data_IF_090963909476
#
_entry.id   IF_090963909476
#
_cell.length_a   1.000
_cell.length_b   1.000
_cell.length_c   1.000
_cell.angle_alpha   90.00
_cell.angle_beta   90.00
_cell.angle_gamma   90.00
#
_symmetry.space_group_name_H-M   'P 1'
#
loop_
_entity.id
_entity.type
_entity.pdbx_description
1 polymer ?
#
# COMPACT_ATOMS: atom_id res chain seq x y z
N UNK A 1 36.80 -0.06 -16.85
CA UNK A 1 37.14 0.90 -15.84
C UNK A 1 35.62 0.70 -14.95
N UNK A 2 35.73 0.63 -14.13
CA UNK A 2 34.74 0.59 -13.19
C UNK A 2 34.41 2.54 -12.53
N UNK A 3 33.19 2.59 -13.58
CA UNK A 3 32.71 4.19 -13.22
C UNK A 3 32.85 4.01 -11.67
N UNK A 4 33.44 5.26 -11.22
CA UNK A 4 33.13 5.70 -9.63
C UNK A 4 31.74 6.42 -9.60
N UNK A 5 30.73 6.00 -8.79
CA UNK A 5 29.52 6.92 -8.41
C UNK A 5 30.03 8.03 -7.68
N UNK A 6 29.29 9.25 -7.59
CA UNK A 6 29.26 10.00 -6.74
C UNK A 6 28.17 9.63 -5.60
N UNK A 7 28.73 10.26 -4.29
CA UNK A 7 27.52 9.89 -3.41
C UNK A 7 26.24 10.37 -3.75
N UNK A 8 25.65 11.37 -4.42
CA UNK A 8 24.85 11.51 -4.77
C UNK A 8 24.08 10.26 -5.63
N UNK A 9 24.93 10.00 -6.73
CA UNK A 9 24.46 9.31 -7.82
C UNK A 9 24.18 7.87 -6.61
N UNK A 10 25.16 7.07 -5.45
CA UNK A 10 24.79 6.41 -4.73
C UNK A 10 23.32 6.64 -3.97
N UNK A 11 23.07 7.98 -3.63
CA UNK A 11 22.07 8.30 -2.84
C UNK A 11 20.35 8.10 -3.98
N UNK A 12 20.90 7.94 -5.22
CA UNK A 12 19.57 8.11 -6.42
C UNK A 12 19.23 6.93 -6.68
N UNK A 13 20.78 5.85 -6.62
CA UNK A 13 20.65 4.48 -7.07
C UNK A 13 20.15 3.85 -5.42
N UNK A 14 20.04 4.06 -4.79
CA UNK A 14 19.50 3.15 -3.26
C UNK A 14 17.97 3.74 -3.37
N UNK A 15 17.66 4.87 -3.50
CA UNK A 15 16.50 5.48 -3.64
C UNK A 15 15.52 4.75 -5.02
N UNK A 16 16.07 4.62 -5.68
CA UNK A 16 15.74 3.66 -7.03
C UNK A 16 15.51 2.63 -7.04
N UNK A 17 16.23 1.79 -6.27
CA UNK A 17 15.99 0.44 -5.75
C UNK A 17 15.07 0.25 -4.79
N UNK A 18 14.86 1.02 -3.78
CA UNK A 18 14.14 1.11 -2.62
C UNK A 18 12.83 1.21 -3.33
N UNK A 19 12.30 2.13 -4.18
CA UNK A 19 11.22 2.33 -4.99
C UNK A 19 10.32 1.47 -5.93
N UNK A 20 11.58 0.48 -6.58
CA UNK A 20 11.29 -0.50 -6.78
C UNK A 20 10.60 -1.54 -6.90
N UNK A 21 11.52 -2.14 -5.63
CA UNK A 21 10.72 -3.36 -5.27
C UNK A 21 9.56 -2.77 -4.55
N UNK A 22 9.41 -1.36 -3.91
CA UNK A 22 7.76 -1.10 -3.03
C UNK A 22 7.16 -1.15 -3.75
N UNK A 23 7.17 -1.03 -5.32
CA UNK A 23 5.88 -0.69 -6.53
C UNK A 23 5.55 -2.01 -6.31
N UNK A 24 6.28 -3.13 -6.75
CA UNK A 24 5.96 -4.32 -6.73
C UNK A 24 5.39 -4.90 -5.34
N UNK A 25 5.88 -4.93 -4.61
CA UNK A 25 5.30 -5.08 -3.39
C UNK A 25 3.55 -4.31 -3.77
N UNK A 26 3.53 -3.44 -4.15
CA UNK A 26 2.38 -2.86 -3.81
C UNK A 26 1.34 -3.28 -4.87
N UNK A 27 1.97 -3.83 -5.61
CA UNK A 27 1.41 -4.03 -6.87
C UNK A 27 1.08 -5.91 -6.19
N UNK A 28 1.61 -6.66 -5.45
CA UNK A 28 1.34 -7.71 -4.82
C UNK A 28 0.50 -7.85 -4.24
N UNK A 29 0.20 -6.91 -3.18
CA UNK A 29 -0.88 -6.47 -2.07
C UNK A 29 -2.28 -6.36 -2.97
N UNK A 30 -2.07 -5.42 -4.22
CA UNK A 30 -3.41 -4.86 -4.69
C UNK A 30 -3.90 -5.84 -5.79
N UNK A 31 -3.10 -6.38 -6.18
CA UNK A 31 -3.68 -7.35 -7.74
C UNK A 31 -5.02 -8.65 -7.39
N UNK A 32 -4.53 -9.07 -6.21
CA UNK A 32 -5.04 -10.27 -5.51
C UNK A 32 -6.10 -9.91 -4.35
N UNK A 33 -6.04 -8.21 -3.72
CA UNK A 33 -7.17 -8.21 -2.75
C UNK A 33 -8.36 -8.13 -2.84
N UNK A 34 -8.95 -7.84 -4.21
CA UNK A 34 -10.71 -8.11 -4.49
C UNK A 34 -10.88 -9.45 -4.28
N UNK A 35 -10.00 -10.19 -4.47
CA UNK A 35 -10.52 -11.53 -5.14
C UNK A 35 -10.19 -12.44 -3.59
N UNK A 36 -9.32 -11.83 -2.50
CA UNK A 36 -9.23 -12.58 -1.61
C UNK A 36 -10.42 -12.12 -0.58
N UNK A 37 -11.10 -10.79 -1.10
CA UNK A 37 -12.42 -10.38 -0.39
C UNK A 37 -13.47 -11.26 -0.84
N UNK A 38 -13.85 -11.53 -2.04
CA UNK A 38 -15.11 -12.23 -2.89
C UNK A 38 -15.10 -13.55 -2.21
N UNK A 39 -14.03 -14.00 -1.61
CA UNK A 39 -14.14 -15.47 -1.30
C UNK A 39 -14.37 -15.42 0.30
N UNK A 40 -14.03 -14.37 0.85
CA UNK A 40 -14.80 -14.61 2.41
C UNK A 40 -16.48 -14.92 2.86
N UNK A 41 -17.34 -14.72 2.26
CA UNK A 41 -18.46 -15.26 2.30
C UNK A 41 -18.32 -17.01 2.17
N UNK A 42 -18.14 -17.02 1.48
CA UNK A 42 -17.66 -19.20 1.45
C UNK A 42 -16.87 -19.76 2.83
N UNK A 43 -16.07 -18.92 3.35
CA UNK A 43 -15.98 -18.92 4.91
C UNK A 43 -14.86 -18.08 5.40
N UNK A 44 -14.74 -17.96 6.69
CA UNK A 44 -13.78 -16.88 7.73
C UNK A 44 -12.10 -17.05 6.91
N UNK A 45 -11.74 -18.25 6.81
CA UNK A 45 -10.08 -18.36 6.08
C UNK A 45 -9.24 -17.08 5.72
N UNK A 46 -10.31 -16.41 4.54
CA UNK A 46 -9.49 -15.24 3.77
C UNK A 46 -9.72 -14.07 4.52
N UNK A 47 -10.69 -14.01 5.69
CA UNK A 47 -10.18 -12.80 6.78
C UNK A 47 -8.65 -12.32 6.62
N UNK A 48 -8.16 -13.07 7.42
CA UNK A 48 -6.48 -12.55 7.46
C UNK A 48 -5.75 -12.34 6.64
N UNK A 49 -5.83 -12.96 5.64
CA UNK A 49 -5.52 -12.89 4.14
C UNK A 49 -5.73 -11.54 3.66
N UNK A 50 -6.96 -10.95 3.71
CA UNK A 50 -7.62 -9.75 3.40
C UNK A 50 -7.08 -8.92 4.11
N UNK A 51 -7.01 -8.71 5.51
CA UNK A 51 -6.06 -7.82 6.23
C UNK A 51 -4.76 -7.76 5.49
N UNK A 52 -4.12 -9.02 6.04
CA UNK A 52 -2.79 -9.26 5.24
C UNK A 52 -2.31 -8.04 4.21
N UNK A 53 -2.98 -8.06 3.05
CA UNK A 53 -2.96 -7.30 2.35
C UNK A 53 -3.35 -6.04 2.07
N UNK A 54 -4.33 -5.64 3.01
CA UNK A 54 -4.81 -4.20 3.05
C UNK A 54 -3.90 -3.51 4.27
N UNK A 55 -3.42 -3.90 5.30
CA UNK A 55 -2.30 -3.46 6.22
C UNK A 55 -0.83 -3.60 5.27
N UNK A 56 -0.48 -4.59 4.39
CA UNK A 56 0.90 -4.60 3.72
C UNK A 56 0.74 -3.44 2.82
N UNK A 57 -0.49 -3.32 1.92
CA UNK A 57 -0.55 -2.24 0.85
C UNK A 57 -0.16 -0.91 1.59
N UNK A 58 -1.04 -0.38 2.44
CA UNK A 58 -0.77 0.66 3.41
C UNK A 58 0.65 1.17 3.46
N UNK A 59 1.42 -0.01 4.40
CA UNK A 59 2.82 -0.08 4.81
C UNK A 59 3.77 0.38 3.36
N UNK A 60 3.63 -0.22 2.35
CA UNK A 60 4.23 -0.22 1.06
C UNK A 60 4.28 1.29 0.59
N UNK A 61 2.64 1.73 0.82
CA UNK A 61 2.30 2.93 0.27
C UNK A 61 3.09 4.12 1.31
N UNK A 62 3.11 4.11 2.27
CA UNK A 62 3.66 4.76 3.10
C UNK A 62 5.63 4.99 2.89
N UNK A 63 6.25 3.65 2.59
CA UNK A 63 7.17 3.11 1.96
C UNK A 63 7.76 4.03 0.68
N UNK A 64 6.72 4.05 0.14
CA UNK A 64 6.96 4.67 -1.63
C UNK A 64 7.20 6.03 -1.06
N UNK A 65 6.18 7.00 -0.38
CA UNK A 65 6.11 7.81 -0.15
C UNK A 65 7.52 8.62 0.40
N UNK A 66 8.01 7.56 2.02
CA UNK A 66 8.98 8.59 2.02
C UNK A 66 10.00 8.21 1.84
N UNK A 67 10.33 7.41 0.20
CA UNK A 67 11.66 7.42 -0.27
C UNK A 67 11.20 8.19 -1.33
N UNK A 68 10.23 8.43 -1.88
CA UNK A 68 10.17 9.21 -3.08
C UNK A 68 10.46 10.97 -2.30
N UNK A 69 10.28 11.02 -0.84
CA UNK A 69 10.35 12.69 -0.28
C UNK A 69 11.76 12.37 -0.18
N UNK A 70 12.77 11.54 -0.30
CA UNK A 70 14.16 11.41 0.55
C UNK A 70 15.05 11.19 -1.48
N UNK A 71 14.32 11.22 -2.06
CA UNK A 71 14.75 11.05 -3.49
C UNK A 71 15.79 12.43 -3.64
N UNK A 72 16.97 12.56 -4.14
CA UNK A 72 18.24 13.47 -4.80
C UNK A 72 17.25 13.79 -5.65
N UNK A 73 17.30 15.37 -5.96
CA UNK A 73 16.91 16.58 -6.82
C UNK A 73 15.61 16.39 -7.41
N UNK A 74 14.73 15.55 -6.48
CA UNK A 74 13.52 15.76 -7.07
C UNK A 74 12.59 16.44 -6.01
N UNK A 75 12.10 17.91 -7.00
CA UNK A 75 11.48 18.86 -5.90
C UNK A 75 10.05 18.31 -5.90
N UNK A 76 9.72 18.65 -4.39
CA UNK A 76 8.38 18.39 -4.00
C UNK A 76 6.77 19.25 -4.84
N UNK A 77 7.83 20.36 -5.20
CA UNK A 77 6.55 21.13 -5.68
C UNK A 77 6.17 20.93 -7.18
N UNK A 78 6.91 19.72 -7.95
CA UNK A 78 6.67 19.44 -8.80
C UNK A 78 5.04 18.56 -8.90
N UNK A 79 4.67 18.51 -9.96
CA UNK A 79 3.24 18.71 -10.07
C UNK A 79 2.41 16.98 -9.52
N UNK A 80 3.71 16.09 -10.14
CA UNK A 80 3.58 14.54 -10.05
C UNK A 80 3.77 14.48 -8.53
N UNK A 81 4.69 14.76 -8.30
CA UNK A 81 4.84 14.53 -6.59
C UNK A 81 3.77 15.33 -5.51
N UNK A 82 3.08 16.40 -5.87
CA UNK A 82 2.29 16.83 -5.31
C UNK A 82 1.34 15.97 -5.57
N UNK A 83 0.41 15.83 -7.01
CA UNK A 83 -0.52 15.22 -7.15
C UNK A 83 -0.80 13.27 -6.33
N UNK A 84 0.74 13.06 -6.44
CA UNK A 84 1.11 11.71 -5.49
C UNK A 84 1.21 11.95 -4.11
N UNK A 85 1.56 12.77 -3.21
CA UNK A 85 1.33 12.70 -1.83
C UNK A 85 -0.48 13.45 -1.50
N UNK A 86 -0.68 14.38 -1.80
CA UNK A 86 -2.30 14.49 -1.72
C UNK A 86 -3.04 13.16 -1.55
N UNK A 87 -2.98 12.45 -2.95
CA UNK A 87 -4.00 11.08 -2.84
C UNK A 87 -3.46 10.39 -1.81
N UNK A 88 -2.53 10.14 -1.90
CA UNK A 88 -1.81 9.00 -0.65
C UNK A 88 -1.69 9.56 0.65
N UNK A 89 -1.57 10.81 1.14
CA UNK A 89 -1.76 11.05 2.33
C UNK A 89 -2.33 10.87 3.67
N UNK A 90 -3.62 9.90 3.16
CA UNK A 90 -4.20 9.01 4.38
C UNK A 90 -3.74 8.07 4.38
N UNK A 91 -2.73 6.98 3.81
CA UNK A 91 -1.90 6.19 4.03
C UNK A 91 -0.79 6.21 5.36
N UNK A 92 -1.00 8.04 5.63
CA UNK A 92 -0.23 8.22 6.75
C UNK A 92 -0.60 8.06 8.29
N UNK A 93 -1.93 8.39 8.03
CA UNK A 93 -3.33 8.12 9.13
C UNK A 93 -3.83 6.73 9.51
N UNK A 94 -3.27 5.64 8.44
CA UNK A 94 -3.76 4.67 9.02
C UNK A 94 -2.70 3.69 8.99
N UNK A 95 -1.46 4.27 8.52
CA UNK A 95 -0.12 3.71 9.22
C UNK A 95 0.31 3.89 10.28
N UNK A 96 -0.42 5.61 11.02
CA UNK A 96 0.40 5.97 12.72
C UNK A 96 -0.72 4.79 13.48
N UNK A 97 -2.17 4.85 12.74
CA UNK A 97 -2.88 4.28 13.55
C UNK A 97 -2.35 2.68 14.13
N UNK A 98 -1.90 1.84 13.08
CA UNK A 98 -1.34 0.59 13.74
C UNK A 98 -0.29 0.47 14.65
N UNK A 99 0.52 1.69 13.87
CA UNK A 99 2.13 1.83 14.57
C UNK A 99 1.89 1.95 16.44
N UNK A 100 1.00 3.07 16.40
CA UNK A 100 0.74 3.30 17.82
C UNK A 100 -0.52 2.90 18.32
N UNK A 101 -0.69 2.06 17.91
CA UNK A 101 -1.98 0.73 18.39
C UNK A 101 -1.90 1.12 19.92
N UNK A 102 -1.10 0.40 20.41
CA UNK A 102 -0.90 0.31 22.16
C UNK A 102 -1.02 1.57 22.86
N UNK A 103 -1.18 3.09 22.06
CA UNK A 103 -1.39 4.28 22.89
C UNK A 103 -2.89 4.36 22.02
N UNK A 104 -3.42 3.34 21.08
CA UNK A 104 -5.00 3.99 21.24
C UNK A 104 -5.79 3.05 22.00
N UNK A 105 -5.03 2.19 22.28
CA UNK A 105 -5.65 0.64 22.87
C UNK A 105 -6.09 0.97 24.65
N UNK A 106 -5.09 2.05 24.76
CA UNK A 106 -4.80 3.00 26.44
C UNK A 106 -5.36 4.33 26.62
N UNK A 107 -6.30 4.31 25.46
CA UNK A 107 -6.68 6.27 25.61
C UNK A 107 -8.09 5.83 26.73
N UNK A 108 -8.33 7.03 27.69
CA UNK A 108 -9.12 6.95 29.05
C UNK A 108 -10.83 6.56 28.12
N UNK A 109 -10.67 7.12 27.19
CA UNK A 109 -12.57 7.46 26.61
C UNK A 109 -11.81 6.25 24.95
N UNK A 110 -12.31 4.78 25.46
CA UNK A 110 -11.78 3.95 24.54
C UNK A 110 -12.69 3.99 23.30
N UNK A 111 -12.06 3.88 21.84
CA UNK A 111 -12.35 3.31 20.50
C UNK A 111 -13.59 2.10 20.56
N UNK A 112 -14.39 2.29 20.17
CA UNK A 112 -15.51 1.04 20.08
C UNK A 112 -15.26 0.69 18.98
N UNK A 113 -14.83 1.42 17.44
CA UNK A 113 -14.73 0.80 16.31
C UNK A 113 -13.59 -0.66 16.57
N UNK A 114 -13.81 -1.27 15.66
CA UNK A 114 -12.97 -2.37 15.18
C UNK A 114 -11.62 -1.79 15.54
N UNK A 115 -10.43 -2.89 16.16
CA UNK A 115 -8.80 -2.28 16.39
C UNK A 115 -8.50 -2.56 14.85
N UNK A 116 -8.57 -3.89 13.79
CA UNK A 116 -8.82 -3.76 12.47
C UNK A 116 -9.34 -3.28 11.02
N UNK A 117 -9.98 -2.05 11.86
CA UNK A 117 -11.20 -1.76 11.09
C UNK A 117 -12.36 -2.77 10.63
N UNK A 118 -13.09 -2.29 9.87
CA UNK A 118 -13.89 -2.89 8.98
C UNK A 118 -13.60 -2.88 7.30
N UNK A 119 -13.95 -4.09 6.74
CA UNK A 119 -13.13 -4.05 5.24
C UNK A 119 -14.90 -4.65 4.31
N UNK A 120 -15.09 -3.54 3.29
CA UNK A 120 -16.04 -3.80 2.59
C UNK A 120 -15.69 -3.77 1.03
N UNK A 121 -16.41 -4.66 0.34
CA UNK A 121 -15.97 -4.64 -1.16
C UNK A 121 -17.01 -5.45 -1.96
N UNK A 122 -16.96 -4.66 -3.67
CA UNK A 122 -17.93 -5.02 -4.82
C UNK A 122 -18.00 -6.37 -4.65
N UNK A 123 -19.29 -6.91 -5.26
CA UNK A 123 -19.68 -8.61 -5.15
C UNK A 123 -19.03 -8.88 -7.25
N UNK A 124 -18.08 -10.08 -6.94
CA UNK A 124 -17.69 -10.13 -8.44
C UNK A 124 -18.33 -10.56 -9.25
N UNK A 125 -19.84 -11.15 -8.36
CA UNK A 125 -21.10 -11.44 -9.97
C UNK A 125 -21.95 -10.83 -9.71
N UNK A 126 -22.03 -9.70 -9.22
CA UNK A 126 -23.23 -8.87 -9.28
C UNK A 126 -22.44 -7.44 -8.73
N UNK A 127 -22.36 -6.68 -9.70
CA UNK A 127 -21.90 -5.10 -9.51
C UNK A 127 -22.62 -4.55 -8.90
N UNK A 128 -23.94 -4.60 -8.79
CA UNK A 128 -25.00 -3.54 -7.69
C UNK A 128 -24.92 -3.91 -6.27
N UNK A 129 -23.91 -4.96 -5.68
CA UNK A 129 -23.76 -5.42 -4.48
C UNK A 129 -22.69 -5.18 -4.00
N UNK A 130 -22.89 -5.29 -2.99
CA UNK A 130 -21.46 -5.10 -1.73
C UNK A 130 -21.39 -5.42 -0.67
N UNK A 131 -20.32 -5.90 -0.38
CA UNK A 131 -20.59 -7.14 1.29
C UNK A 131 -19.71 -6.33 2.38
N UNK A 132 -19.78 -6.23 3.58
CA UNK A 132 -19.37 -5.37 4.54
C UNK A 132 -19.11 -6.74 5.74
N UNK A 133 -17.94 -7.13 6.00
CA UNK A 133 -17.47 -7.70 7.52
C UNK A 133 -16.98 -6.87 8.27
N UNK A 134 -16.98 -6.65 9.67
CA UNK A 134 -16.57 -6.08 10.53
C UNK A 134 -15.61 -7.74 11.64
N UNK A 135 -14.38 -6.80 11.97
CA UNK A 135 -13.50 -8.16 12.78
C UNK A 135 -13.44 -8.14 13.97
N UNK A 136 -14.07 -9.24 14.89
CA UNK A 136 -13.68 -8.90 16.08
C UNK A 136 -14.74 -8.16 16.96
N UNK A 137 -14.88 -7.45 18.47
CA UNK A 137 -15.80 -7.66 18.77
C UNK A 137 -16.21 -6.01 18.48
N UNK A 138 -17.58 -6.13 18.37
CA UNK A 138 -18.61 -5.00 18.28
C UNK A 138 -18.73 -4.52 19.10
N UNK A 139 -18.91 -3.12 19.81
CA UNK A 139 -19.19 -2.71 20.77
C UNK A 139 -19.80 -1.40 20.85
N UNK A 140 -21.20 -1.20 21.55
CA UNK A 140 -22.30 -0.45 21.84
C UNK A 140 -22.64 0.38 20.02
N UNK A 141 -23.26 1.34 19.80
CA UNK A 141 -23.26 1.97 18.54
C UNK A 141 -22.22 2.16 17.66
N UNK A 142 -21.39 1.46 16.76
CA UNK A 142 -20.55 1.47 15.93
C UNK A 142 -21.27 1.63 14.36
N UNK A 143 -21.06 3.01 14.08
CA UNK A 143 -21.41 3.27 12.12
C UNK A 143 -20.22 2.35 11.31
N UNK A 144 -20.80 2.01 10.73
CA UNK A 144 -20.08 1.32 9.39
C UNK A 144 -19.78 2.11 8.03
N UNK A 145 -19.57 2.07 7.40
CA UNK A 145 -19.09 2.56 6.27
C UNK A 145 -18.57 1.58 5.03
N UNK A 146 -19.64 1.42 3.82
CA UNK A 146 -19.31 0.44 2.84
C UNK A 146 -18.43 0.83 1.84
N UNK A 147 -18.45 -0.01 0.60
CA UNK A 147 -18.51 0.92 -0.84
C UNK A 147 -18.85 1.99 -1.18
N UNK A 148 -18.11 3.00 -1.30
CA UNK A 148 -19.02 4.17 -2.19
C UNK A 148 -19.34 3.70 -3.65
N UNK A 149 -20.47 4.29 -4.26
CA UNK A 149 -20.62 4.51 -5.49
C UNK A 149 -20.93 6.12 -5.77
N UNK A 150 -20.12 6.01 -7.17
CA UNK A 150 -20.49 7.60 -7.86
C UNK A 150 -21.90 7.20 -8.81
N UNK A 151 -22.71 7.78 -8.46
CA UNK A 151 -23.93 7.96 -8.72
C UNK A 151 -23.94 8.59 -9.76
N UNK A 152 -23.06 9.78 -10.38
CA UNK A 152 -22.40 10.74 -11.67
C UNK A 152 -21.87 9.74 -12.44
N UNK A 153 -21.13 8.92 -12.06
CA UNK A 153 -20.63 8.07 -12.80
C UNK A 153 -21.02 6.85 -13.09
N UNK A 154 -21.98 6.30 -12.38
CA UNK A 154 -22.45 5.29 -12.76
C UNK A 154 -21.54 3.88 -11.99
N UNK A 155 -20.30 4.32 -10.95
CA UNK A 155 -19.66 3.54 -11.05
C UNK A 155 -19.47 3.68 -9.31
N UNK A 156 -18.81 2.07 -9.03
CA UNK A 156 -17.91 2.18 -7.86
C UNK A 156 -16.19 3.00 -7.94
N UNK A 157 -16.36 3.50 -6.56
CA UNK A 157 -15.24 4.30 -6.59
C UNK A 157 -14.01 3.42 -6.41
N UNK A 158 -14.28 2.93 -5.38
CA UNK A 158 -13.10 1.45 -5.34
C UNK A 158 -13.72 -0.16 -4.74
N UNK A 159 -13.54 -1.11 -5.62
CA UNK A 159 -13.45 -2.24 -5.14
C UNK A 159 -13.67 -2.85 -3.93
N UNK A 160 -12.92 -2.56 -3.48
CA UNK A 160 -12.37 -2.79 -2.06
C UNK A 160 -12.19 -1.59 -1.13
N UNK A 161 -12.74 -1.36 0.43
CA UNK A 161 -12.26 -0.46 1.29
C UNK A 161 -12.10 -1.08 2.45
N UNK A 162 -11.04 -0.42 3.26
CA UNK A 162 -10.44 -0.36 4.63
C UNK A 162 -11.14 0.63 5.01
N UNK A 163 -12.00 0.79 6.06
CA UNK A 163 -12.58 1.76 6.97
C UNK A 163 -12.13 1.72 8.58
N UNK A 164 -11.30 2.64 9.34
CA UNK A 164 -11.40 2.70 10.50
C UNK A 164 -11.86 4.12 10.80
N UNK A 165 -12.97 3.83 12.25
CA UNK A 165 -13.89 5.03 12.48
C UNK A 165 -14.67 5.81 10.74
N UNK A 166 -14.63 7.41 11.26
CA UNK A 166 -15.07 7.94 9.92
C UNK A 166 -14.00 8.29 8.70
N UNK A 167 -12.79 7.70 8.82
CA UNK A 167 -12.03 7.57 7.67
C UNK A 167 -12.12 6.09 6.61
N UNK A 168 -11.91 6.05 5.29
CA UNK A 168 -12.69 4.72 4.35
C UNK A 168 -11.47 5.04 3.24
N UNK A 169 -10.68 3.89 3.62
CA UNK A 169 -9.28 3.78 2.66
C UNK A 169 -9.47 3.08 1.10
N UNK A 170 -10.13 3.86 0.29
CA UNK A 170 -10.28 3.47 -1.27
C UNK A 170 -9.57 2.86 -1.64
N UNK A 171 -8.67 1.57 -2.10
CA UNK A 171 -7.79 1.31 -2.43
C UNK A 171 -7.52 1.30 -4.06
N UNK A 172 -8.24 1.47 -5.29
CA UNK A 172 -8.15 1.58 -6.13
C UNK A 172 -7.93 3.03 -6.55
N UNK A 173 -8.21 4.29 -6.36
CA UNK A 173 -7.91 5.17 -6.95
C UNK A 173 -6.32 6.09 -6.53
N UNK A 174 -5.91 4.91 -5.00
CA UNK A 174 -4.89 5.03 -4.80
C UNK A 174 -3.82 4.67 -5.22
N UNK A 175 -4.00 3.12 -5.59
CA UNK A 175 -3.23 2.58 -6.40
C UNK A 175 -2.92 2.96 -7.87
N UNK A 176 -3.78 3.37 -8.53
CA UNK A 176 -3.81 3.89 -10.13
C UNK A 176 -2.95 5.60 -9.69
N UNK A 177 -2.78 5.68 -8.47
CA UNK A 177 -2.51 7.20 -8.49
C UNK A 177 -0.72 6.49 -8.08
N UNK A 178 -0.40 5.67 -7.31
CA UNK A 178 0.51 5.16 -7.50
C UNK A 178 1.37 4.68 -8.55
N UNK A 179 0.89 3.53 -9.37
CA UNK A 179 1.55 3.33 -10.74
C UNK A 179 1.51 4.65 -11.78
N UNK A 180 0.62 6.02 -11.63
CA UNK A 180 0.99 6.93 -12.84
C UNK A 180 2.20 7.61 -11.87
N UNK A 181 2.34 7.29 -10.86
CA UNK A 181 3.47 7.94 -10.02
C UNK A 181 4.80 6.95 -10.20
N UNK A 182 4.46 6.15 -10.60
CA UNK A 182 5.82 4.98 -10.75
C UNK A 182 6.23 5.09 -12.06
N UNK A 183 5.77 5.19 -13.08
CA UNK A 183 5.74 5.97 -14.16
C UNK A 183 6.28 7.11 -14.74
N UNK A 184 6.64 8.17 -13.93
CA UNK A 184 6.90 9.40 -13.53
C UNK A 184 8.69 9.14 -12.86
N UNK A 185 8.30 8.85 -11.37
CA UNK A 185 9.25 8.45 -10.70
C UNK A 185 10.44 7.47 -10.96
N UNK A 186 10.44 6.45 -11.27
CA UNK A 186 11.51 5.71 -11.92
C UNK A 186 12.53 5.94 -12.62
N UNK A 187 11.45 6.40 -13.61
CA UNK A 187 12.30 7.17 -15.36
C UNK A 187 13.27 8.08 -14.59
N UNK A 188 13.02 9.39 -13.70
CA UNK A 188 13.12 10.07 -13.03
C UNK A 188 14.84 9.68 -12.24
N UNK A 189 14.61 8.76 -11.37
CA UNK A 189 15.53 8.09 -10.66
C UNK A 189 16.87 7.70 -11.62
N UNK A 190 16.28 6.79 -12.27
CA UNK A 190 17.73 6.12 -13.35
C UNK A 190 18.05 6.90 -14.38
N UNK A 191 17.98 8.07 -14.68
CA UNK A 191 18.18 9.28 -15.31
C UNK A 191 19.08 9.93 -14.51
N UNK A 192 18.59 10.50 -13.20
CA UNK A 192 19.62 11.29 -12.69
C UNK A 192 20.78 10.00 -11.48
N UNK A 193 20.47 8.71 -11.59
CA UNK A 193 21.16 8.15 -11.06
C UNK A 193 22.60 7.93 -11.78
N UNK A 194 22.24 7.90 -13.10
CA UNK A 194 23.79 7.79 -14.04
C UNK A 194 24.33 6.68 -14.42
N UNK A 195 23.63 5.57 -13.32
CA UNK A 195 24.36 3.93 -13.69
C UNK A 195 22.90 3.24 -14.39
N UNK A 196 23.12 2.83 -15.62
CA UNK A 196 21.83 1.60 -16.15
C UNK A 196 21.75 0.76 -15.15
N UNK A 197 21.02 1.07 -14.16
CA UNK A 197 20.10 -0.16 -13.02
C UNK A 197 19.28 -0.99 -13.86
N UNK A 198 20.18 -1.73 -14.38
CA UNK A 198 19.00 -3.19 -14.58
C UNK A 198 18.98 -4.34 -13.68
N UNK A 199 17.67 -4.51 -13.66
CA UNK A 199 17.09 -5.54 -12.60
C UNK A 199 17.39 -7.01 -13.65
N UNK A 200 17.97 -8.20 -13.22
CA UNK A 200 18.30 -9.24 -13.79
C UNK A 200 17.08 -9.91 -13.00
N UNK A 201 16.48 -10.96 -14.60
CA UNK A 201 15.44 -11.89 -14.13
C UNK A 201 15.50 -12.97 -13.07
N UNK A 202 16.69 -13.01 -12.85
CA UNK A 202 17.48 -13.98 -11.96
C UNK A 202 18.71 -13.18 -11.40
N UNK A 203 18.14 -13.16 -9.92
CA UNK A 203 18.97 -12.80 -8.75
C UNK A 203 20.52 -13.69 -8.60
N UNK A 204 20.97 -13.14 -8.12
CA UNK A 204 22.33 -13.91 -7.71
C UNK A 204 22.11 -14.63 -6.47
N UNK A 205 21.97 -15.93 -6.25
CA UNK A 205 21.82 -16.93 -5.21
C UNK A 205 23.52 -16.82 -4.75
N UNK A 206 23.27 -16.49 -3.74
CA UNK A 206 24.97 -17.12 -3.32
C UNK A 206 24.86 -18.19 -1.97
N UNK A 207 24.77 -19.40 -2.25
CA UNK A 207 24.84 -20.19 -1.52
C UNK A 207 26.18 -21.23 -1.30
N UNK A 208 25.81 -21.55 0.50
CA UNK A 208 26.86 -21.64 1.32
C UNK A 208 26.75 -23.09 1.71
N UNK A 209 27.72 -24.52 1.59
CA UNK A 209 27.43 -25.65 1.85
C UNK A 209 28.72 -25.88 3.13
N UNK A 210 28.12 -26.11 4.19
CA UNK A 210 29.41 -26.74 5.04
C UNK A 210 29.49 -27.98 4.78
N UNK A 211 30.70 -28.42 4.78
CA UNK A 211 31.46 -29.60 5.02
C UNK A 211 31.90 -30.39 6.21
N UNK A 212 31.15 -31.42 7.15
CA UNK A 212 31.76 -31.70 8.02
C UNK A 212 32.71 -32.63 7.91
N UNK A 213 33.97 -32.40 8.30
CA UNK A 213 35.31 -32.82 8.21
C UNK A 213 35.25 -34.35 8.74
N UNK A 214 35.81 -35.28 8.04
CA UNK A 214 35.61 -36.81 8.32
C UNK A 214 36.72 -37.07 9.40
#
# INVERSE_FOLDING_TARGET
>A
MTVELTPLQVRTVRCFDGLHYSFELLDFYYRDLHSICSKIPSGSSNVVPALAHCWGFVDTLHRIRSIALALPSLNQKRQEMRAFLTITQLSETFRHYIQHLSGELSKDSPNTFPVWGSLAWVDDLDDQKSHLVMFGAVMGNTSFTGCVYDTWNNAWVSRVCLTLENSSFNFDPIYEAAMRFKGFVLPFAAEKGGAVVEYREKLPIMTMTMSRGG
#
